data_IF_689920829654
#
_entry.id   IF_689920829654
#
_cell.length_a   1.000
_cell.length_b   1.000
_cell.length_c   1.000
_cell.angle_alpha   90.00
_cell.angle_beta   90.00
_cell.angle_gamma   90.00
#
_symmetry.space_group_name_H-M   'P 1'
#
loop_
_entity.id
_entity.type
_entity.pdbx_description
1 polymer ?
#
# COMPACT_ATOMS: atom_id res chain seq x y z
N UNK A 1 -16.12 3.74 -12.13
CA UNK A 1 -15.06 4.76 -12.69
C UNK A 1 -13.98 3.92 -12.25
N UNK A 2 -12.55 3.53 -13.04
CA UNK A 2 -11.53 2.99 -12.45
C UNK A 2 -10.72 3.94 -12.01
N UNK A 3 -9.70 3.54 -10.91
CA UNK A 3 -8.99 4.95 -10.12
C UNK A 3 -7.53 4.34 -10.69
N UNK A 4 -6.73 5.39 -11.28
CA UNK A 4 -5.52 5.08 -11.93
C UNK A 4 -4.27 5.54 -10.93
N UNK A 5 -4.66 6.26 -10.03
CA UNK A 5 -3.48 6.33 -8.68
C UNK A 5 -4.39 5.92 -7.51
N UNK A 6 -3.34 4.89 -6.76
CA UNK A 6 -3.70 4.57 -5.89
C UNK A 6 -2.59 4.55 -4.29
N UNK A 7 -3.05 4.47 -3.25
CA UNK A 7 -2.27 3.99 -2.41
C UNK A 7 -2.10 2.44 -1.50
N UNK A 8 -0.87 1.54 -1.51
CA UNK A 8 -1.38 0.38 -1.24
C UNK A 8 -1.47 -0.03 0.35
N UNK A 9 -1.88 -0.20 1.38
CA UNK A 9 -1.97 -0.92 2.49
C UNK A 9 -0.43 -2.10 2.61
N UNK A 10 -0.27 -2.27 3.60
CA UNK A 10 1.00 -3.81 3.78
C UNK A 10 0.19 -5.05 3.74
N UNK A 11 -0.81 -5.45 3.77
CA UNK A 11 -1.58 -6.50 3.36
C UNK A 11 -1.72 -6.65 1.84
N UNK A 12 -2.70 -5.90 1.05
CA UNK A 12 -2.83 -5.69 0.04
C UNK A 12 -1.43 -6.21 -1.25
N UNK A 13 0.14 -5.73 -0.57
CA UNK A 13 0.83 -5.51 -1.14
C UNK A 13 1.82 -7.01 -0.65
N UNK A 14 1.21 -7.67 0.08
CA UNK A 14 2.00 -8.78 1.02
C UNK A 14 1.21 -9.79 0.12
N UNK A 15 -0.24 -9.75 -0.28
CA UNK A 15 -0.83 -10.37 -0.98
C UNK A 15 -0.81 -10.70 -2.67
N UNK A 16 -0.36 -9.44 -2.94
CA UNK A 16 -0.05 -9.37 -4.46
C UNK A 16 2.09 -9.88 -4.24
N UNK A 17 2.60 -9.74 -3.97
CA UNK A 17 3.74 -10.12 -3.78
C UNK A 17 3.94 -11.51 -3.58
N UNK A 18 2.73 -12.11 -3.23
CA UNK A 18 3.15 -13.82 -2.54
C UNK A 18 2.04 -14.12 -3.72
N UNK A 19 1.69 -13.74 -4.53
CA UNK A 19 1.07 -14.22 -5.96
C UNK A 19 -0.59 -15.12 -4.96
N UNK A 20 -1.16 -14.34 -4.34
CA UNK A 20 -2.32 -14.64 -3.23
C UNK A 20 -3.35 -13.57 -3.98
N UNK A 21 -3.78 -13.66 -5.15
CA UNK A 21 -4.57 -12.22 -5.58
C UNK A 21 -6.18 -12.73 -5.25
N UNK A 22 -6.14 -14.43 -4.77
CA UNK A 22 -7.47 -14.50 -4.54
C UNK A 22 -8.08 -14.11 -3.00
N UNK A 23 -7.05 -13.73 -2.39
CA UNK A 23 -6.93 -13.00 -1.08
C UNK A 23 -7.68 -11.67 -1.42
N UNK A 24 -7.13 -10.90 -2.25
CA UNK A 24 -7.47 -9.67 -2.62
C UNK A 24 -8.65 -9.35 -3.12
N UNK A 25 -9.89 -8.80 -2.56
CA UNK A 25 -10.84 -8.20 -2.81
C UNK A 25 -11.13 -8.00 -4.60
N UNK A 26 -12.24 -7.98 -5.27
CA UNK A 26 -12.13 -7.82 -6.87
C UNK A 26 -12.09 -6.61 -7.09
N UNK A 27 -11.87 -5.30 -6.46
CA UNK A 27 -11.72 -3.86 -6.77
C UNK A 27 -10.33 -3.96 -6.29
N UNK A 28 -9.41 -4.42 -5.50
CA UNK A 28 -7.80 -4.38 -5.16
C UNK A 28 -7.34 -5.23 -6.06
N UNK A 29 -7.79 -6.57 -6.61
CA UNK A 29 -7.25 -7.49 -7.22
C UNK A 29 -7.12 -6.54 -8.70
N UNK A 30 -8.19 -5.80 -9.28
CA UNK A 30 -8.42 -5.23 -10.64
C UNK A 30 -7.25 -4.27 -10.93
N UNK A 31 -7.18 -3.61 -9.62
CA UNK A 31 -6.39 -2.68 -9.43
C UNK A 31 -4.97 -3.16 -9.73
N UNK A 32 -4.70 -4.23 -9.04
CA UNK A 32 -2.74 -4.30 -9.23
C UNK A 32 -2.81 -5.07 -10.91
N UNK A 33 -3.91 -5.59 -11.39
CA UNK A 33 -3.84 -6.38 -12.52
C UNK A 33 -3.49 -5.16 -13.90
N UNK A 34 -4.50 -3.92 -13.36
CA UNK A 34 -4.28 -2.27 -14.43
C UNK A 34 -2.68 -2.12 -14.15
N UNK A 35 -2.75 -2.47 -12.78
CA UNK A 35 -1.03 -1.97 -12.68
C UNK A 35 0.29 -2.60 -13.52
N UNK A 36 0.11 -4.04 -13.69
CA UNK A 36 0.91 -4.73 -14.47
C UNK A 36 0.50 -4.42 -15.76
N UNK A 37 -0.44 -4.25 -16.13
CA UNK A 37 -1.06 -3.72 -17.56
C UNK A 37 -0.21 -2.25 -18.26
N UNK A 38 0.05 -1.86 -16.98
CA UNK A 38 0.59 -0.47 -17.52
C UNK A 38 -0.43 0.53 -17.13
N UNK A 39 -1.58 0.61 -17.06
CA UNK A 39 -2.38 1.23 -16.81
C UNK A 39 -3.14 1.97 -15.65
N UNK A 40 -2.25 1.44 -14.18
CA UNK A 40 -2.26 2.08 -13.27
C UNK A 40 -1.11 2.51 -12.09
N UNK A 41 -1.38 2.87 -11.68
CA UNK A 41 0.25 3.39 -11.03
C UNK A 41 -0.10 2.90 -9.53
N UNK A 42 0.39 2.35 -8.74
CA UNK A 42 0.83 2.22 -7.19
C UNK A 42 1.48 2.44 -5.91
N UNK A 43 1.43 3.41 -5.62
CA UNK A 43 2.15 4.08 -4.70
C UNK A 43 2.76 3.44 -3.30
N UNK A 44 3.71 3.46 -2.83
CA UNK A 44 4.03 2.45 -1.84
C UNK A 44 4.38 3.26 -0.54
N UNK A 45 3.95 3.61 0.79
CA UNK A 45 4.35 4.15 1.69
C UNK A 45 5.83 3.44 1.84
N UNK A 46 6.77 4.42 2.60
CA UNK A 46 7.98 3.35 2.79
C UNK A 46 8.05 2.36 4.07
N UNK A 47 6.57 2.60 4.66
CA UNK A 47 6.26 1.91 5.89
C UNK A 47 6.26 1.06 5.19
N UNK A 48 5.10 0.82 4.66
CA UNK A 48 4.22 -0.71 3.87
C UNK A 48 6.11 -1.50 3.09
N UNK A 49 6.66 -1.14 2.75
CA UNK A 49 8.12 -1.99 2.27
C UNK A 49 8.95 -2.07 3.58
N UNK A 50 8.75 -1.68 4.58
CA UNK A 50 9.54 -1.83 5.97
C UNK A 50 9.11 -2.88 6.30
N UNK A 51 7.60 -2.86 6.54
CA UNK A 51 6.93 -4.01 6.76
C UNK A 51 6.78 -5.11 6.06
N UNK A 52 6.97 -5.13 4.75
CA UNK A 52 7.09 -6.04 3.92
C UNK A 52 8.44 -6.82 4.42
N UNK A 53 9.56 -6.03 4.32
CA UNK A 53 11.21 -6.70 4.72
C UNK A 53 10.91 -7.02 6.32
N UNK A 54 9.88 -6.84 6.92
CA UNK A 54 9.98 -7.46 8.43
C UNK A 54 9.47 -8.88 8.61
N UNK A 55 8.32 -8.93 7.64
CA UNK A 55 7.69 -10.08 7.05
C UNK A 55 8.59 -11.26 6.29
N UNK A 56 9.32 -10.49 5.61
CA UNK A 56 10.42 -11.72 5.15
C UNK A 56 11.02 -12.10 6.04
N UNK A 57 11.79 -11.39 6.80
CA UNK A 57 12.82 -11.48 7.51
C UNK A 57 12.62 -12.20 8.80
N UNK A 58 11.24 -12.03 9.13
CA UNK A 58 10.82 -13.25 9.98
C UNK A 58 9.90 -14.48 9.71
N UNK A 59 10.03 -14.70 8.50
CA UNK A 59 9.94 -15.85 7.80
C UNK A 59 8.14 -15.99 7.72
N UNK A 60 7.48 -14.78 7.54
CA UNK A 60 6.17 -15.15 7.22
C UNK A 60 5.36 -14.81 5.96
N UNK A 61 6.43 -14.08 5.27
CA UNK A 61 6.30 -13.73 3.71
C UNK A 61 7.48 -14.65 3.05
N UNK A 62 7.61 -15.20 1.98
CA UNK A 62 8.25 -15.94 0.99
C UNK A 62 8.13 -15.03 -0.11
N UNK A 63 9.57 -14.24 -1.03
CA UNK A 63 9.43 -14.07 -2.08
C UNK A 63 10.50 -14.57 -2.98
N UNK A 64 10.15 -14.56 -4.38
CA UNK A 64 11.28 -15.46 -5.38
C UNK A 64 12.33 -14.93 -5.49
N UNK A 65 12.79 -13.74 -5.30
CA UNK A 65 13.92 -13.55 -5.04
C UNK A 65 14.52 -12.14 -3.70
N UNK A 66 15.52 -12.07 -3.49
CA UNK A 66 16.02 -11.16 -2.06
C UNK A 66 14.91 -10.29 -1.86
N UNK A 67 14.68 -9.75 -0.82
CA UNK A 67 13.88 -8.65 -0.17
C UNK A 67 14.32 -7.22 -1.23
N UNK A 68 15.24 -6.85 -0.89
CA UNK A 68 15.96 -5.70 -1.64
C UNK A 68 15.82 -5.94 -3.00
N UNK A 69 16.31 -6.91 -3.92
CA UNK A 69 16.27 -7.05 -5.35
C UNK A 69 14.81 -7.20 -5.68
N UNK A 70 14.13 -7.93 -5.06
CA UNK A 70 12.27 -7.58 -5.19
C UNK A 70 11.92 -6.15 -5.55
N UNK A 71 12.11 -5.50 -4.34
CA UNK A 71 11.49 -4.04 -4.42
C UNK A 71 12.42 -3.60 -5.44
N UNK A 72 13.56 -3.38 -5.66
CA UNK A 72 14.04 -2.39 -6.88
C UNK A 72 13.44 -2.81 -7.88
N UNK A 73 13.68 -4.01 -8.31
CA UNK A 73 13.17 -4.76 -9.54
C UNK A 73 11.60 -3.98 -9.54
N UNK A 74 10.49 -4.29 -8.68
CA UNK A 74 9.37 -3.81 -8.49
C UNK A 74 9.43 -2.29 -8.94
N UNK A 75 10.28 -1.19 -8.14
CA UNK A 75 10.33 0.10 -8.45
C UNK A 75 10.24 0.47 -10.07
N UNK A 76 11.43 -0.07 -10.38
CA UNK A 76 12.52 0.00 -11.83
C UNK A 76 11.28 -0.15 -12.86
N UNK A 77 9.81 -1.11 -12.49
CA UNK A 77 9.19 -1.26 -13.39
C UNK A 77 8.19 -0.15 -13.71
N UNK A 78 8.17 1.32 -13.03
CA UNK A 78 7.69 2.38 -13.26
C UNK A 78 5.92 2.45 -13.07
N UNK A 79 5.95 1.50 -12.24
CA UNK A 79 4.48 1.07 -12.21
C UNK A 79 3.84 1.26 -10.32
N UNK A 80 4.86 1.41 -9.73
CA UNK A 80 5.09 0.96 -8.87
C UNK A 80 6.24 2.22 -8.07
N UNK A 81 5.87 3.05 -6.84
CA UNK A 81 6.56 3.93 -6.96
C UNK A 81 6.63 4.27 -5.19
N UNK A 82 7.91 4.56 -4.50
CA UNK A 82 7.78 4.43 -2.71
C UNK A 82 7.44 5.60 -2.56
N UNK A 83 6.75 5.89 -1.23
CA UNK A 83 6.24 7.48 -0.96
C UNK A 83 7.09 7.76 0.18
N UNK A 84 8.40 8.58 0.61
CA UNK A 84 9.02 9.03 2.04
C UNK A 84 7.59 8.94 2.89
N UNK A 85 8.51 9.09 3.91
CA UNK A 85 7.95 9.45 5.56
C UNK A 85 8.10 10.78 5.87
N UNK A 86 7.49 11.63 4.90
CA UNK A 86 7.94 13.28 5.44
C UNK A 86 6.78 13.89 6.72
N UNK A 87 7.54 15.21 7.25
CA UNK A 87 7.22 16.10 8.04
C UNK A 87 5.58 15.73 8.13
N UNK A 88 5.13 16.52 6.75
CA UNK A 88 3.69 16.41 6.36
C UNK A 88 2.72 15.55 6.71
N UNK A 89 3.22 14.10 6.27
CA UNK A 89 2.84 13.04 6.35
C UNK A 89 2.77 12.58 8.07
N UNK A 90 3.73 12.54 8.48
CA UNK A 90 3.41 12.55 10.18
C UNK A 90 2.50 13.27 10.78
N UNK A 91 3.03 14.47 11.28
CA UNK A 91 1.96 15.57 11.45
C UNK A 91 0.56 14.64 11.05
N UNK A 92 -0.22 15.14 10.30
CA UNK A 92 -1.46 14.72 9.33
C UNK A 92 -1.57 13.46 10.24
N UNK A 93 -1.08 12.04 10.46
CA UNK A 93 -0.98 11.03 11.07
C UNK A 93 -1.17 11.08 12.43
N UNK A 94 -0.64 11.91 13.15
CA UNK A 94 -1.01 12.33 14.55
C UNK A 94 -2.57 13.25 15.09
N UNK A 95 -2.89 13.15 13.47
CA UNK A 95 -4.51 13.58 14.20
C UNK A 95 -5.60 12.47 13.55
N UNK A 96 -4.81 11.46 13.29
CA UNK A 96 -5.95 9.85 12.85
C UNK A 96 -6.02 9.79 14.21
N UNK A 97 -6.18 9.95 14.96
CA UNK A 97 -6.29 9.25 16.47
C UNK A 97 -7.38 8.48 16.62
N UNK A 98 -8.09 8.62 16.28
CA UNK A 98 -9.48 7.02 16.01
C UNK A 98 -8.77 5.53 15.37
N UNK A 99 -7.94 5.82 14.55
CA UNK A 99 -7.07 4.67 13.83
C UNK A 99 -5.69 4.41 15.14
N UNK A 100 -6.15 3.03 15.76
CA UNK A 100 -5.34 2.92 16.48
C UNK A 100 -3.93 2.05 16.85
N UNK A 101 -3.81 1.43 15.07
CA UNK A 101 -2.26 1.73 15.10
C UNK A 101 -1.50 2.43 14.32
N UNK A 102 -0.14 2.70 14.76
CA UNK A 102 0.68 3.76 14.09
C UNK A 102 0.64 3.52 12.62
N UNK A 103 1.06 2.56 11.92
CA UNK A 103 1.11 1.87 10.70
C UNK A 103 -0.06 2.10 10.05
N UNK A 104 -1.01 1.89 10.28
CA UNK A 104 -2.23 2.03 9.72
C UNK A 104 -2.43 3.63 9.89
N UNK A 105 -2.37 4.37 11.04
CA UNK A 105 -2.46 6.22 10.67
C UNK A 105 -1.39 6.24 9.59
N UNK A 106 0.01 6.07 9.45
CA UNK A 106 0.88 6.23 8.95
C UNK A 106 0.65 6.51 6.65
N UNK A 107 -0.19 4.86 6.95
CA UNK A 107 -0.63 4.59 5.60
C UNK A 107 -1.56 5.47 5.20
N UNK A 108 -2.68 5.34 6.15
CA UNK A 108 -3.81 6.33 5.60
C UNK A 108 -4.16 7.70 5.16
N UNK A 109 -2.40 8.62 6.23
CA UNK A 109 -2.37 10.06 6.53
C UNK A 109 -1.43 10.06 4.41
N UNK A 110 -0.32 9.16 4.75
CA UNK A 110 -0.07 8.91 2.87
C UNK A 110 -0.91 9.15 1.96
N UNK A 111 -2.04 8.29 1.93
CA UNK A 111 -3.30 8.31 1.05
C UNK A 111 -4.06 9.83 0.72
N UNK A 112 -4.50 10.29 2.25
CA UNK A 112 -4.59 11.55 2.43
C UNK A 112 -3.89 12.90 1.84
N UNK A 113 -2.65 12.15 2.09
CA UNK A 113 -1.47 13.92 1.89
C UNK A 113 -1.77 13.76 0.15
N UNK A 114 -1.84 12.77 -0.57
CA UNK A 114 -1.70 12.76 -2.09
C UNK A 114 -2.96 12.75 -2.53
N UNK A 115 -4.06 12.47 -1.94
CA UNK A 115 -5.36 12.17 -2.26
C UNK A 115 -5.57 11.48 -3.11
N UNK A 116 -5.29 10.28 -3.21
CA UNK A 116 -5.76 9.42 -3.63
C UNK A 116 -6.34 8.32 -3.19
N UNK A 117 -6.93 7.49 -3.38
CA UNK A 117 -7.79 6.48 -3.05
C UNK A 117 -6.87 5.50 -2.00
N UNK A 118 -7.02 4.42 -1.05
CA UNK A 118 -5.97 3.44 -0.54
C UNK A 118 -6.62 2.44 -0.78
N UNK A 119 -5.98 1.29 -0.88
CA UNK A 119 -6.04 -0.07 -1.61
C UNK A 119 -6.07 -0.69 0.52
N UNK A 120 -7.43 -1.42 0.86
CA UNK A 120 -7.25 -1.79 2.32
C UNK A 120 -8.85 -2.46 2.38
N UNK A 121 -8.45 -3.58 3.24
CA UNK A 121 -9.38 -4.48 3.63
C UNK A 121 -10.72 -3.42 4.70
N UNK A 122 -9.56 -2.38 5.28
CA UNK A 122 -10.75 -1.41 6.67
C UNK A 122 -11.11 -0.39 6.04
N UNK A 123 -12.93 -0.55 5.93
CA UNK A 123 -13.13 0.88 5.82
C UNK A 123 -13.05 2.20 6.96
N UNK A 124 -12.98 1.39 7.76
CA UNK A 124 -12.97 2.15 8.96
C UNK A 124 -11.83 2.88 8.77
N UNK A 125 -10.62 2.45 8.35
CA UNK A 125 -9.43 3.34 8.26
C UNK A 125 -9.40 4.66 7.25
N UNK A 126 -10.33 4.00 5.90
CA UNK A 126 -10.33 5.31 4.91
C UNK A 126 -11.65 6.29 5.05
N UNK A 127 -12.66 6.07 5.99
CA UNK A 127 -13.69 6.60 6.84
C UNK A 127 -12.71 8.00 7.83
N UNK A 128 -11.92 7.21 8.64
CA UNK A 128 -11.22 7.93 9.32
C UNK A 128 -10.35 9.18 8.68
N UNK A 129 -9.68 8.87 7.94
CA UNK A 129 -8.85 9.30 6.97
C UNK A 129 -9.28 10.34 5.80
N UNK A 130 -10.51 10.31 5.81
CA UNK A 130 -11.58 11.19 4.45
C UNK A 130 -10.93 10.71 3.27
N UNK A 131 -10.45 9.48 3.45
CA UNK A 131 -10.16 8.87 1.83
C UNK A 131 -11.21 7.47 1.35
N UNK A 132 -11.05 7.83 0.06
CA UNK A 132 -11.54 6.47 -0.72
C UNK A 132 -11.36 4.94 0.00
N UNK A 133 -11.46 4.10 0.13
CA UNK A 133 -11.20 3.03 0.17
C UNK A 133 -11.16 2.07 -0.97
N UNK A 134 -10.07 0.92 -1.61
CA UNK A 134 -10.64 0.01 -2.33
C UNK A 134 -10.55 -1.46 -2.27
N UNK A 135 -11.16 -2.48 -2.24
CA UNK A 135 -11.35 -3.88 -1.58
C UNK A 135 -11.58 -4.66 -2.28
#
# INVERSE_FOLDING_TARGET
MAYSLVVSDTHALIWYAQGRSNRLGSRARRIFERCEAGQAVVYLPILVLAELGEAVRTGRVSLPAPFTIWVEHLLDSGRFFAVDLSWDILSRAEELYAIPERGDRLIAATAAHLDFPLVTRDPEIGAAAGVKVIW
#
